data_IF_860415990527
#
_entry.id   IF_860415990527
#
_cell.length_a   1.000
_cell.length_b   1.000
_cell.length_c   1.000
_cell.angle_alpha   90.00
_cell.angle_beta   90.00
_cell.angle_gamma   90.00
#
_symmetry.space_group_name_H-M   'P 1'
#
loop_
_entity.id
_entity.type
_entity.pdbx_description
1 polymer ?
#
# COMPACT_ATOMS: atom_id res chain seq x y z
N UNK A 1 7.23 -4.35 49.99
CA UNK A 1 6.86 -4.96 48.33
C UNK A 1 5.30 -4.94 48.21
N UNK A 2 4.47 -3.55 47.32
CA UNK A 2 3.38 -3.32 47.43
C UNK A 2 2.96 -4.23 46.37
N UNK A 3 2.32 -4.97 45.44
CA UNK A 3 1.92 -5.72 44.49
C UNK A 3 1.09 -4.19 43.53
N UNK A 4 1.78 -4.97 42.43
CA UNK A 4 1.13 -4.16 41.06
C UNK A 4 -0.30 -4.30 40.81
N UNK A 5 -1.36 -3.62 40.55
CA UNK A 5 -3.08 -4.00 40.19
C UNK A 5 -2.35 -4.32 38.49
N UNK A 6 -2.96 -5.20 37.95
CA UNK A 6 -2.93 -5.71 36.76
C UNK A 6 -3.43 -4.60 36.02
N UNK A 7 -3.48 -3.67 35.12
CA UNK A 7 -4.46 -2.74 34.59
C UNK A 7 -4.77 -4.26 33.76
N UNK A 8 -6.24 -4.08 33.35
CA UNK A 8 -6.91 -4.70 32.00
C UNK A 8 -6.69 -3.99 30.90
N UNK A 9 -6.44 -4.86 29.66
CA UNK A 9 -6.06 -4.19 28.46
C UNK A 9 -7.34 -4.24 27.80
N UNK A 10 -7.61 -3.08 27.80
CA UNK A 10 -8.74 -2.70 26.86
C UNK A 10 -8.58 -2.98 25.64
N UNK A 11 -9.10 -3.71 24.89
CA UNK A 11 -9.05 -3.95 23.56
C UNK A 11 -10.35 -3.05 23.19
N UNK A 12 -9.72 -1.76 22.82
CA UNK A 12 -10.22 -0.89 21.98
C UNK A 12 -9.86 -1.53 20.10
N UNK A 13 -10.55 -2.29 19.47
CA UNK A 13 -11.33 -2.43 18.34
C UNK A 13 -12.04 -1.35 17.88
N UNK A 14 -11.94 -0.13 17.68
CA UNK A 14 -12.91 0.56 17.18
C UNK A 14 -12.89 0.56 15.60
N UNK A 15 -13.60 -0.85 15.61
CA UNK A 15 -13.93 -0.64 13.96
C UNK A 15 -15.13 -0.09 14.16
N UNK A 16 -15.06 1.24 13.75
CA UNK A 16 -16.27 1.75 13.48
C UNK A 16 -17.03 1.57 12.49
N UNK A 17 -18.46 0.83 12.52
CA UNK A 17 -19.52 0.56 11.43
C UNK A 17 -20.21 1.46 11.50
N UNK A 18 -20.00 2.69 10.88
CA UNK A 18 -20.38 3.64 10.54
C UNK A 18 -21.11 3.61 8.99
N UNK A 19 -21.73 2.26 8.49
CA UNK A 19 -21.54 1.93 6.94
C UNK A 19 -23.35 2.06 6.92
N UNK A 20 -24.43 2.79 7.45
CA UNK A 20 -25.83 2.52 6.99
C UNK A 20 -26.44 3.68 6.34
N UNK A 21 -25.54 4.37 5.72
CA UNK A 21 -26.03 5.86 4.92
C UNK A 21 -25.00 6.40 3.72
N UNK A 22 -24.23 5.68 3.53
CA UNK A 22 -23.60 6.16 2.38
C UNK A 22 -23.73 5.11 1.22
N UNK A 23 -23.63 5.49 -0.20
CA UNK A 23 -24.04 4.59 -1.01
C UNK A 23 -22.69 3.63 -1.15
N UNK A 24 -22.27 2.10 -1.26
CA UNK A 24 -21.82 1.79 -2.03
C UNK A 24 -20.97 1.94 -3.29
N UNK A 25 -19.23 1.65 -3.03
CA UNK A 25 -18.77 2.37 -4.52
C UNK A 25 -19.02 1.22 -5.08
N UNK A 26 -19.85 1.70 -6.91
CA UNK A 26 -19.86 1.00 -7.95
C UNK A 26 -18.57 0.36 -8.46
N UNK A 27 -18.96 -0.55 -8.74
CA UNK A 27 -17.72 -1.51 -9.62
C UNK A 27 -18.07 -1.90 -11.25
N UNK A 28 -17.16 -1.48 -11.49
CA UNK A 28 -17.31 -1.40 -13.26
C UNK A 28 -16.62 -2.85 -14.03
N UNK A 29 -17.20 -3.54 -14.60
CA UNK A 29 -16.41 -4.59 -15.15
C UNK A 29 -15.75 -4.39 -16.48
N UNK A 30 -14.43 -4.72 -16.57
CA UNK A 30 -13.77 -4.33 -17.85
C UNK A 30 -13.32 -5.51 -18.56
N UNK A 31 -14.33 -5.65 -20.09
CA UNK A 31 -14.25 -6.81 -21.01
C UNK A 31 -12.79 -7.00 -20.72
N UNK A 32 -12.23 -8.33 -21.10
CA UNK A 32 -10.83 -8.63 -21.22
C UNK A 32 -10.24 -9.15 -20.04
N UNK A 33 -10.42 -8.01 -19.30
CA UNK A 33 -9.94 -8.09 -17.75
C UNK A 33 -10.40 -9.15 -16.65
N UNK A 34 -9.86 -9.83 -16.31
CA UNK A 34 -10.04 -10.68 -14.93
C UNK A 34 -10.66 -9.76 -13.42
N UNK A 35 -10.40 -8.58 -13.38
CA UNK A 35 -10.12 -7.63 -12.64
C UNK A 35 -11.50 -6.46 -12.77
N UNK A 36 -11.90 -6.32 -11.94
CA UNK A 36 -13.12 -5.46 -11.92
C UNK A 36 -12.34 -3.64 -11.58
N UNK A 37 -12.92 -3.17 -11.72
CA UNK A 37 -12.57 -1.84 -11.64
C UNK A 37 -13.28 -0.80 -10.60
N UNK A 38 -13.21 -0.04 -9.68
CA UNK A 38 -13.92 0.58 -9.21
C UNK A 38 -13.88 2.33 -9.49
N UNK A 39 -15.40 2.35 -9.98
CA UNK A 39 -15.52 4.02 -9.48
C UNK A 39 -15.21 4.73 -8.79
N UNK A 40 -14.65 6.13 -9.11
CA UNK A 40 -14.51 7.28 -8.37
C UNK A 40 -15.38 6.91 -7.02
N UNK A 41 -15.03 7.43 -5.90
CA UNK A 41 -15.60 7.64 -4.20
C UNK A 41 -16.56 9.25 -4.80
N UNK A 42 -17.93 9.37 -4.79
CA UNK A 42 -18.56 10.25 -5.05
C UNK A 42 -17.89 11.82 -4.20
N UNK A 43 -17.85 12.54 -5.26
CA UNK A 43 -17.19 13.90 -4.45
C UNK A 43 -15.48 13.96 -4.14
N UNK A 44 -14.51 12.71 -4.84
CA UNK A 44 -13.73 12.70 -4.91
C UNK A 44 -12.94 12.72 -6.57
N UNK A 45 -11.79 13.46 -6.66
CA UNK A 45 -11.09 13.45 -7.47
C UNK A 45 -10.15 12.62 -7.75
N UNK A 46 -10.45 11.25 -8.51
CA UNK A 46 -9.19 9.99 -8.72
C UNK A 46 -8.06 10.39 -9.70
N UNK A 47 -8.00 11.87 -10.18
CA UNK A 47 -6.71 12.49 -10.72
C UNK A 47 -5.45 12.09 -10.28
N UNK A 48 -4.51 11.73 -10.86
CA UNK A 48 -2.75 11.69 -9.13
C UNK A 48 -2.75 13.00 -9.47
N UNK A 49 -2.12 13.18 -8.44
CA UNK A 49 -1.79 14.75 -8.40
C UNK A 49 -0.33 14.92 -9.51
N UNK A 50 -0.62 16.31 -9.59
CA UNK A 50 1.13 16.44 -11.13
C UNK A 50 1.75 16.77 -9.96
N UNK A 51 3.05 15.70 -10.66
CA UNK A 51 4.64 15.79 -9.77
C UNK A 51 4.87 17.35 -9.40
N UNK A 52 5.07 17.88 -8.32
CA UNK A 52 5.56 19.21 -8.24
C UNK A 52 7.25 19.25 -8.77
N UNK A 53 7.27 20.19 -9.27
CA UNK A 53 8.67 20.86 -10.03
C UNK A 53 9.74 20.23 -8.86
N UNK A 54 10.20 19.25 -8.77
CA UNK A 54 11.78 18.90 -8.47
C UNK A 54 11.31 17.14 -7.16
N UNK A 55 9.92 16.87 -7.60
CA UNK A 55 9.56 15.91 -6.95
C UNK A 55 9.91 14.66 -8.10
N UNK A 56 10.02 14.67 -9.07
CA UNK A 56 10.75 13.61 -9.68
C UNK A 56 11.89 13.00 -9.57
N UNK A 57 11.93 11.66 -8.91
CA UNK A 57 13.29 11.30 -8.40
C UNK A 57 14.26 11.58 -9.70
N UNK A 58 15.47 12.32 -9.15
CA UNK A 58 16.70 12.81 -9.95
C UNK A 58 17.13 11.28 -10.88
N UNK A 59 17.30 11.22 -11.97
CA UNK A 59 18.13 9.48 -12.47
C UNK A 59 19.38 9.63 -11.62
N UNK A 60 19.76 10.91 -10.84
CA UNK A 60 21.53 10.48 -9.66
C UNK A 60 20.72 9.79 -8.48
N UNK A 61 19.21 9.29 -8.08
CA UNK A 61 18.71 8.99 -7.25
C UNK A 61 18.74 7.35 -7.40
N UNK A 62 18.76 7.10 -9.14
CA UNK A 62 18.92 5.25 -9.10
C UNK A 62 20.34 4.57 -8.88
N UNK A 63 21.12 5.55 -7.92
CA UNK A 63 22.38 5.23 -7.22
C UNK A 63 21.79 4.15 -6.75
N UNK A 64 21.63 2.59 -6.88
CA UNK A 64 21.01 1.33 -6.44
C UNK A 64 21.64 1.92 -4.57
N UNK A 65 20.31 2.07 -4.13
CA UNK A 65 20.57 1.96 -2.34
C UNK A 65 21.41 1.41 -2.04
N UNK A 66 21.88 1.22 -0.60
CA UNK A 66 22.71 0.17 0.36
C UNK A 66 21.92 -1.21 -0.63
N UNK A 67 22.83 -1.99 -0.46
CA UNK A 67 22.53 -3.26 -1.24
C UNK A 67 21.98 -4.25 -0.13
N UNK A 68 21.12 -4.82 -0.39
CA UNK A 68 20.43 -5.89 0.63
C UNK A 68 21.45 -7.05 0.56
N UNK A 69 21.52 -8.16 1.35
CA UNK A 69 21.14 -9.78 1.44
C UNK A 69 20.86 -10.63 0.33
N UNK A 70 19.34 -9.83 -0.15
CA UNK A 70 18.96 -10.54 -0.93
C UNK A 70 19.11 -9.98 -2.47
N UNK A 71 19.77 -9.17 -2.63
CA UNK A 71 20.31 -8.55 -3.90
C UNK A 71 21.44 -9.24 -4.07
N UNK A 72 22.38 -9.40 -3.14
CA UNK A 72 23.91 -10.36 -3.42
C UNK A 72 23.08 -11.90 -3.77
N UNK A 73 22.48 -12.57 -3.05
CA UNK A 73 21.81 -13.90 -2.90
C UNK A 73 21.39 -13.86 -4.47
N UNK A 74 20.67 -13.06 -5.08
CA UNK A 74 19.98 -12.84 -6.35
C UNK A 74 20.98 -12.99 -7.44
N UNK A 75 22.44 -12.68 -7.45
CA UNK A 75 23.37 -12.54 -8.46
C UNK A 75 24.03 -13.18 -8.46
N UNK A 76 24.06 -14.22 -7.06
CA UNK A 76 24.62 -15.46 -7.03
C UNK A 76 24.44 -16.91 -7.55
N UNK A 77 22.86 -16.53 -7.55
CA UNK A 77 22.07 -17.60 -8.29
C UNK A 77 22.01 -17.20 -9.73
N UNK A 78 23.34 -17.88 -10.37
CA UNK A 78 23.57 -17.52 -12.28
C UNK A 78 22.96 -18.91 -12.57
N UNK A 79 22.08 -19.17 -13.24
CA UNK A 79 21.11 -20.55 -14.13
C UNK A 79 23.20 -20.89 -14.62
N UNK A 80 22.91 -22.60 -14.59
CA UNK A 80 23.91 -22.82 -15.55
C UNK A 80 23.46 -22.68 -17.06
N UNK A 81 24.42 -22.37 -17.74
CA UNK A 81 24.75 -22.35 -18.95
C UNK A 81 24.65 -23.33 -20.01
N UNK A 82 23.48 -23.77 -20.31
CA UNK A 82 23.12 -25.38 -21.03
C UNK A 82 23.03 -25.00 -22.88
#
# INVERSE_FOLDING_TARGET
>A
MPSSPEAPREGEGEGGDEGESTPRQLIRRVAGSRRARLEPAPGTDPSPDAPRRGDAPSSADSTPGPRGENDDRLRQDVPPHW
#
